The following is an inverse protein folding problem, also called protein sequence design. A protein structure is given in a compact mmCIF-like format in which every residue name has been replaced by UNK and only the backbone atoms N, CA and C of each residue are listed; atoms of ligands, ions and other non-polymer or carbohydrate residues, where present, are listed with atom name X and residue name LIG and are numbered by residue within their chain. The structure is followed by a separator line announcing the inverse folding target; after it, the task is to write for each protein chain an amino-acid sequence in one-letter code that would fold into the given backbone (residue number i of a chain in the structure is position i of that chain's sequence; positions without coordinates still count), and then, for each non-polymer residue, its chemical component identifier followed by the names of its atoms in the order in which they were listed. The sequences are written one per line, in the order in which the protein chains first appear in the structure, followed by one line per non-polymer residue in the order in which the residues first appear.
data_IF_857624815738
#
_entry.id   IF_857624815738
#
_cell.length_a   1.000
_cell.length_b   1.000
_cell.length_c   1.000
_cell.angle_alpha   90.00
_cell.angle_beta   90.00
_cell.angle_gamma   90.00
#
_symmetry.space_group_name_H-M   'P 1'
#
loop_
_entity.id
_entity.type
_entity.pdbx_description
1 polymer ?
#
# COMPACT_ATOMS: atom_id res chain seq x y z
N UNK A 1 -12.00 -11.27 -14.85
CA UNK A 1 -10.74 -11.48 -14.40
C UNK A 1 -9.89 -10.76 -13.88
N UNK A 2 -9.45 -10.78 -12.97
CA UNK A 2 -8.37 -9.70 -11.93
C UNK A 2 -7.29 -9.83 -12.66
N UNK A 3 -6.77 -8.30 -13.44
CA UNK A 3 -5.87 -8.49 -13.74
C UNK A 3 -4.52 -7.38 -13.31
N UNK A 4 -5.65 -6.50 -12.54
CA UNK A 4 -4.68 -5.09 -11.92
C UNK A 4 -5.14 -4.95 -10.34
N UNK A 5 -3.47 -4.77 -9.70
CA UNK A 5 -3.61 -4.65 -8.09
C UNK A 5 -3.85 -3.44 -7.78
N UNK A 6 -4.79 -2.77 -6.68
CA UNK A 6 -4.39 -1.62 -6.37
C UNK A 6 -4.00 -1.28 -5.26
N UNK A 7 -2.88 -0.98 -4.63
CA UNK A 7 -2.37 -0.67 -3.48
C UNK A 7 -2.77 1.05 -3.24
N UNK A 8 -3.34 1.17 -1.67
CA UNK A 8 -3.76 1.96 -1.24
C UNK A 8 -2.78 2.32 -0.17
N UNK A 9 -2.07 3.79 -0.39
CA UNK A 9 -1.28 4.27 0.26
C UNK A 9 -2.47 5.97 0.79
N UNK A 10 -1.16 5.86 2.30
CA UNK A 10 -1.62 7.52 2.85
C UNK A 10 -0.28 8.14 3.01
N UNK A 11 -0.43 9.47 2.16
CA UNK A 11 0.48 10.61 2.48
C UNK A 11 0.87 11.18 3.83
N UNK A 12 2.25 10.94 4.27
CA UNK A 12 2.93 11.29 5.33
C UNK A 12 2.95 12.94 5.95
N UNK A 13 2.48 13.33 4.75
CA UNK A 13 2.00 15.17 4.61
C UNK A 13 0.88 15.28 5.24
N UNK A 14 0.36 14.21 5.46
CA UNK A 14 -1.50 14.32 5.72
C UNK A 14 -1.62 14.86 7.50
N UNK A 15 -0.63 15.46 8.09
CA UNK A 15 -0.91 15.64 9.28
C UNK A 15 -1.70 17.02 9.51
N UNK A 16 -2.33 17.39 10.38
CA UNK A 16 -3.27 18.73 10.66
C UNK A 16 -4.05 18.81 9.51
N UNK A 17 -4.05 17.89 8.87
CA UNK A 17 -5.04 18.81 7.19
C UNK A 17 -6.24 18.16 7.30
N UNK A 18 -7.07 18.32 7.31
CA UNK A 18 -8.59 18.13 6.92
C UNK A 18 -8.38 16.78 6.10
N UNK A 19 -7.82 17.03 5.25
CA UNK A 19 -8.06 16.22 3.80
C UNK A 19 -6.94 15.40 3.66
N UNK A 20 -7.26 14.44 4.55
CA UNK A 20 -6.14 13.12 4.34
C UNK A 20 -6.05 12.25 2.98
N UNK A 21 -4.93 12.39 2.29
CA UNK A 21 -5.00 12.40 0.72
C UNK A 21 -4.02 10.95 0.77
N UNK A 22 -5.25 10.10 0.24
CA UNK A 22 -4.61 8.98 0.11
C UNK A 22 -4.51 8.57 -1.42
N UNK A 23 -3.19 7.94 -2.22
CA UNK A 23 -2.81 7.43 -3.13
C UNK A 23 -3.19 6.06 -3.52
N UNK A 24 -3.28 6.39 -4.70
CA UNK A 24 -3.51 4.52 -5.64
C UNK A 24 -2.61 4.92 -6.20
N UNK A 25 -1.80 3.77 -6.15
CA UNK A 25 -0.56 2.38 -6.87
C UNK A 25 -1.32 1.44 -7.56
N UNK A 26 -0.93 1.61 -8.83
CA UNK A 26 -1.54 0.77 -9.61
C UNK A 26 -0.40 0.00 -10.31
N UNK A 27 -0.81 -1.52 -10.28
CA UNK A 27 0.45 -2.57 -11.00
C UNK A 27 -0.16 -3.91 -11.69
N UNK A 28 0.51 -4.18 -12.06
CA UNK A 28 -0.14 -5.50 -12.82
C UNK A 28 -0.06 -6.78 -11.61
N UNK A 29 -1.21 -7.38 -11.88
CA UNK A 29 -1.37 -8.54 -10.57
C UNK A 29 -0.55 -9.88 -11.69
N UNK A 30 0.33 -10.57 -10.69
CA UNK A 30 0.71 -11.88 -10.86
C UNK A 30 -0.08 -13.09 -11.65
N UNK A 31 0.44 -13.40 -12.33
CA UNK A 31 -0.58 -14.81 -12.90
C UNK A 31 -0.59 -15.45 -11.81
N UNK A 32 0.39 -15.78 -11.29
CA UNK A 32 1.01 -16.91 -10.42
C UNK A 32 0.36 -16.67 -9.29
N UNK A 33 -0.10 -15.58 -8.71
CA UNK A 33 -0.12 -15.53 -7.24
C UNK A 33 -1.73 -15.08 -7.07
N UNK A 34 -2.14 -15.24 -5.87
CA UNK A 34 -3.45 -14.65 -5.63
C UNK A 34 -3.47 -13.26 -5.46
N UNK A 35 -4.39 -12.67 -4.77
CA UNK A 35 -4.79 -11.06 -4.70
C UNK A 35 -3.75 -10.96 -3.37
N UNK A 36 -4.53 -11.74 -1.90
CA UNK A 36 -3.62 -11.47 -0.97
C UNK A 36 -2.18 -11.75 -1.01
N UNK A 37 -1.79 -12.43 -1.64
CA UNK A 37 -0.46 -12.93 -1.63
C UNK A 37 0.45 -11.84 -2.36
N UNK A 38 -0.17 -10.96 -3.44
CA UNK A 38 0.29 -10.28 -4.30
C UNK A 38 0.38 -8.76 -3.39
N UNK A 39 -0.58 -8.28 -2.61
CA UNK A 39 -0.45 -7.60 -1.94
C UNK A 39 0.29 -7.21 -0.91
N UNK A 40 0.62 -8.44 0.03
CA UNK A 40 1.83 -8.97 1.04
C UNK A 40 3.25 -8.82 -0.02
N UNK A 41 2.89 -8.99 -0.98
CA UNK A 41 4.60 -8.91 -1.47
C UNK A 41 4.52 -7.67 -1.57
N UNK A 42 3.90 -6.77 -2.38
CA UNK A 42 3.99 -5.83 -2.44
C UNK A 42 4.28 -5.01 -0.77
N UNK A 43 3.68 -4.83 -0.39
CA UNK A 43 3.78 -4.46 1.37
C UNK A 43 5.38 -5.14 1.60
N UNK A 44 5.53 -5.96 1.75
CA UNK A 44 7.09 -6.07 1.81
C UNK A 44 8.05 -5.99 1.05
N UNK A 45 8.62 -5.72 -0.26
CA UNK A 45 9.09 -4.93 -0.96
C UNK A 45 9.38 -3.25 -0.63
N UNK A 46 8.19 -2.73 -0.36
CA UNK A 46 8.28 -1.08 -0.70
C UNK A 46 7.89 -0.33 0.61
N UNK A 47 7.14 -1.24 1.81
CA UNK A 47 7.21 -0.48 3.08
C UNK A 47 8.00 -1.33 4.14
N UNK A 48 8.11 -0.57 5.61
CA UNK A 48 9.05 -1.44 6.44
C UNK A 48 7.87 -1.47 7.79
N UNK A 49 7.76 -2.74 8.55
CA UNK A 49 6.69 -2.63 9.41
C UNK A 49 7.49 -1.47 10.70
N UNK A 50 7.09 -0.64 11.39
CA UNK A 50 7.83 0.54 12.29
C UNK A 50 6.37 0.12 13.17
N UNK A 51 7.40 -0.59 14.37
CA UNK A 51 6.81 -0.75 15.58
C UNK A 51 6.52 -0.07 17.06
N UNK A 52 7.20 1.29 16.48
CA UNK A 52 6.32 2.32 17.38
C UNK A 52 5.42 3.04 16.84
N UNK A 53 4.91 2.96 16.01
CA UNK A 53 3.53 3.13 15.43
C UNK A 53 2.85 2.15 14.75
N UNK A 54 3.28 0.40 15.05
CA UNK A 54 2.19 -0.48 14.34
C UNK A 54 1.77 -0.16 13.12
N UNK A 55 2.94 0.44 12.07
CA UNK A 55 2.49 0.87 11.30
C UNK A 55 3.44 0.50 9.61
N UNK A 56 2.58 0.08 8.35
CA UNK A 56 3.63 -0.25 7.35
C UNK A 56 3.89 1.21 6.81
N UNK A 57 5.13 1.44 6.60
CA UNK A 57 6.10 2.88 6.34
C UNK A 57 6.74 2.84 4.86
N UNK A 58 6.67 3.44 4.17
CA UNK A 58 7.52 3.49 2.93
C UNK A 58 8.59 4.35 3.38
N UNK A 59 9.67 4.45 2.50
CA UNK A 59 11.04 5.42 2.97
C UNK A 59 11.04 6.68 3.21
N UNK A 60 9.42 7.24 2.61
CA UNK A 60 9.09 8.73 2.50
C UNK A 60 7.98 8.80 3.66
N UNK A 61 8.04 8.18 4.30
CA UNK A 61 7.08 8.22 5.46
C UNK A 61 5.84 7.93 5.04
N UNK A 62 5.20 7.78 3.85
CA UNK A 62 4.12 7.21 3.26
C UNK A 62 3.30 5.58 4.19
N UNK A 63 2.46 5.77 4.50
CA UNK A 63 1.92 4.57 5.13
C UNK A 63 1.09 3.72 3.75
N UNK A 64 1.50 2.30 4.01
CA UNK A 64 0.69 1.42 3.30
C UNK A 64 -0.83 0.69 4.20
N UNK A 65 -1.77 1.35 3.61
CA UNK A 65 -2.89 1.19 3.90
C UNK A 65 -3.31 -0.44 4.00
N UNK A 66 -3.68 -0.54 2.61
CA UNK A 66 -3.52 -2.25 2.19
C UNK A 66 -4.13 -2.16 0.55
N UNK A 67 -4.65 -2.98 0.07
CA UNK A 67 -4.98 -3.10 -1.40
C UNK A 67 -6.32 -3.97 -1.49
N UNK A 68 -6.38 -4.18 -2.87
CA UNK A 68 -7.45 -4.49 -3.41
C UNK A 68 -7.39 -4.98 -4.96
N UNK A 69 -7.94 -5.70 -6.09
CA UNK A 69 -7.40 -6.88 -7.19
C UNK A 69 -8.85 -5.70 -7.81
N UNK A 70 -8.92 -5.69 -9.12
CA UNK A 70 -10.24 -5.72 -10.00
C UNK A 70 -9.72 -6.06 -11.45
#
# INVERSE_FOLDING_TARGET
MMSKLIIILLSSQAEFTVSSKLNLMYLPLPKQKNCFQAIDDVRDNIATYDNQSNKWLLKDGTQFIGGFCE
#
